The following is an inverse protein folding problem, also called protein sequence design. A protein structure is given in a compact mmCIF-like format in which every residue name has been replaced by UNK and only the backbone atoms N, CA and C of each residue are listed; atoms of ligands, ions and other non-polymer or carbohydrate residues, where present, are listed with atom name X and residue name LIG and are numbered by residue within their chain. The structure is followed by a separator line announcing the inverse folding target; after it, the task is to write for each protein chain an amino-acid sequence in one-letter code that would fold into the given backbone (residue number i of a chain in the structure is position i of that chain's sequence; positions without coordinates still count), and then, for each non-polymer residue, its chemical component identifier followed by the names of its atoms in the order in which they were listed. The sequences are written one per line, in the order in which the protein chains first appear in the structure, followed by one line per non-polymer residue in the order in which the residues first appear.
data_IF_901158700987
#
_entry.id   IF_901158700987
#
_cell.length_a   1.000
_cell.length_b   1.000
_cell.length_c   1.000
_cell.angle_alpha   90.00
_cell.angle_beta   90.00
_cell.angle_gamma   90.00
#
_symmetry.space_group_name_H-M   'P 1'
#
loop_
_entity.id
_entity.type
_entity.pdbx_description
1 polymer ?
#
# COMPACT_ATOMS: atom_id res chain seq x y z
N UNK A 1 15.86 15.04 -15.46
CA UNK A 1 14.47 14.00 -15.48
C UNK A 1 14.27 13.89 -13.88
N UNK A 2 13.38 13.93 -13.77
CA UNK A 2 12.86 13.94 -12.43
C UNK A 2 11.70 12.88 -12.61
N UNK A 3 12.05 11.41 -11.43
CA UNK A 3 10.86 10.42 -10.99
C UNK A 3 9.62 11.03 -10.06
N UNK A 4 8.44 10.67 -10.04
CA UNK A 4 7.58 11.40 -9.10
C UNK A 4 6.37 9.83 -8.95
N UNK A 5 6.37 9.91 -7.27
CA UNK A 5 5.64 8.97 -7.47
C UNK A 5 4.27 9.35 -6.21
N UNK A 6 2.85 8.61 -6.30
CA UNK A 6 2.37 9.01 -5.38
C UNK A 6 2.44 7.86 -4.20
N UNK A 7 2.62 8.14 -3.23
CA UNK A 7 2.48 7.30 -1.70
C UNK A 7 0.93 7.28 -1.12
N UNK A 8 0.50 6.19 -0.53
CA UNK A 8 -0.77 6.06 -0.02
C UNK A 8 -1.14 4.87 0.92
N UNK A 9 -1.70 4.69 1.71
CA UNK A 9 -2.42 2.85 2.36
C UNK A 9 -3.36 2.74 2.16
N UNK A 10 -3.39 1.61 1.82
CA UNK A 10 -5.00 0.94 1.40
C UNK A 10 -5.43 -0.20 2.25
N UNK A 11 -6.65 -0.33 3.09
CA UNK A 11 -6.89 -1.11 4.03
C UNK A 11 -7.78 -2.55 3.02
N UNK A 12 -7.61 -4.35 3.14
CA UNK A 12 -8.17 -4.62 3.02
C UNK A 12 -9.09 -5.43 3.88
N UNK A 13 -10.14 -5.55 4.23
CA UNK A 13 -10.69 -6.51 5.24
C UNK A 13 -11.29 -7.79 4.69
N UNK A 14 -11.41 -8.53 5.47
CA UNK A 14 -11.96 -9.93 5.36
C UNK A 14 -13.12 -10.05 4.73
N UNK A 15 -14.14 -9.07 4.87
CA UNK A 15 -15.61 -9.24 4.33
C UNK A 15 -14.79 -7.89 3.46
N UNK A 16 -15.11 -7.83 2.06
CA UNK A 16 -15.43 -6.55 1.03
C UNK A 16 -16.94 -6.70 0.73
N UNK A 17 -17.48 -5.69 0.77
CA UNK A 17 -19.02 -5.15 1.33
C UNK A 17 -19.31 -5.10 -0.55
N UNK A 18 -20.20 -5.94 -0.86
CA UNK A 18 -20.84 -6.37 -2.05
C UNK A 18 -21.50 -5.22 -2.34
N UNK A 19 -21.14 -4.11 -3.26
CA UNK A 19 -21.05 -2.80 -3.54
C UNK A 19 -22.21 -2.80 -4.54
N UNK A 20 -23.03 -3.94 -5.24
CA UNK A 20 -23.88 -4.06 -5.82
C UNK A 20 -24.11 -5.41 -6.17
N UNK A 21 -25.70 -5.35 -6.18
CA UNK A 21 -25.99 -6.63 -6.58
C UNK A 21 -27.29 -6.53 -6.83
N UNK A 22 -27.72 -7.92 -7.95
CA UNK A 22 -29.42 -8.42 -7.60
C UNK A 22 -30.57 -8.28 -6.83
N UNK A 23 -31.52 -8.24 -6.85
CA UNK A 23 -32.58 -8.25 -6.01
C UNK A 23 -34.02 -8.48 -6.69
N UNK A 24 -35.18 -8.97 -6.29
CA UNK A 24 -36.47 -8.42 -6.54
C UNK A 24 -36.86 -7.25 -6.51
N UNK A 25 -37.51 -6.54 -7.77
CA UNK A 25 -37.71 -5.26 -6.85
C UNK A 25 -38.92 -5.31 -5.58
N UNK A 26 -38.35 -3.94 -5.46
CA UNK A 26 -39.39 -4.15 -3.65
C UNK A 26 -38.86 -5.14 -2.65
N UNK A 27 -37.42 -5.45 -2.70
CA UNK A 27 -37.19 -6.22 -1.60
C UNK A 27 -35.49 -5.74 -1.41
N UNK A 28 -35.09 -5.80 -0.23
CA UNK A 28 -33.78 -5.05 -0.21
C UNK A 28 -32.49 -6.38 0.29
N UNK A 29 -31.64 -6.18 -0.27
CA UNK A 29 -30.94 -7.18 -0.37
C UNK A 29 -29.97 -7.27 0.92
N UNK A 30 -30.15 -8.53 1.47
CA UNK A 30 -29.70 -8.60 2.79
C UNK A 30 -28.22 -9.92 2.42
N UNK A 31 -26.78 -9.05 2.68
CA UNK A 31 -25.76 -10.04 2.35
C UNK A 31 -25.29 -9.95 4.08
N UNK A 32 -25.20 -11.24 4.24
CA UNK A 32 -24.84 -11.89 5.89
C UNK A 32 -23.44 -10.89 6.18
N UNK A 33 -23.31 -10.21 7.03
CA UNK A 33 -22.28 -9.49 7.27
C UNK A 33 -20.92 -9.80 8.30
N UNK A 34 -20.33 -10.84 7.56
CA UNK A 34 -19.37 -11.55 8.35
C UNK A 34 -17.96 -11.15 8.67
N UNK A 35 -18.01 -10.23 9.32
CA UNK A 35 -16.44 -9.39 9.43
C UNK A 35 -16.05 -9.27 10.92
N UNK A 36 -15.24 -10.16 11.49
CA UNK A 36 -14.84 -10.69 12.21
C UNK A 36 -14.20 -9.07 12.46
N UNK A 37 -14.35 -8.54 13.53
CA UNK A 37 -14.08 -7.05 13.55
C UNK A 37 -12.50 -7.15 14.02
N UNK A 38 -11.51 -6.01 13.64
CA UNK A 38 -9.89 -6.10 13.62
C UNK A 38 -9.40 -6.51 13.20
N UNK A 39 -9.48 -7.67 11.76
CA UNK A 39 -9.05 -8.75 11.09
C UNK A 39 -9.09 -7.56 9.62
N UNK A 40 -7.74 -7.28 9.55
CA UNK A 40 -7.27 -6.90 7.99
C UNK A 40 -6.39 -6.86 7.87
N UNK A 41 -5.88 -6.47 6.05
CA UNK A 41 -4.65 -6.33 5.82
C UNK A 41 -4.49 -5.00 4.95
N UNK A 42 -3.47 -4.47 5.72
CA UNK A 42 -3.42 -2.83 5.49
C UNK A 42 -2.02 -2.85 4.46
N UNK A 43 -1.81 -2.47 3.74
CA UNK A 43 -1.19 -2.38 2.45
C UNK A 43 -0.35 -0.72 2.26
N UNK A 44 0.67 -0.08 2.50
CA UNK A 44 1.51 0.54 2.01
C UNK A 44 1.87 0.67 0.36
N UNK A 45 1.93 2.07 -0.57
CA UNK A 45 2.24 1.66 -1.46
C UNK A 45 2.31 2.95 -2.42
N UNK A 46 3.60 2.79 -3.34
CA UNK A 46 3.65 3.69 -3.96
C UNK A 46 3.62 3.92 -5.43
N UNK A 47 3.40 4.53 -6.04
CA UNK A 47 2.91 4.02 -7.67
C UNK A 47 3.75 5.41 -8.34
N UNK A 48 4.27 5.18 -9.30
CA UNK A 48 5.26 6.14 -10.18
C UNK A 48 4.84 6.62 -11.07
N UNK A 49 4.02 7.73 -11.28
CA UNK A 49 3.70 8.46 -12.51
C UNK A 49 3.84 9.37 -13.60
N UNK A 50 5.91 9.72 -13.04
CA UNK A 50 6.66 10.58 -14.07
C UNK A 50 8.17 9.89 -14.01
N UNK A 51 8.43 9.81 -15.05
CA UNK A 51 9.97 9.73 -14.85
C UNK A 51 10.26 8.65 -15.76
N UNK A 52 11.65 8.25 -15.50
CA UNK A 52 12.00 6.83 -15.96
C UNK A 52 11.37 5.60 -15.43
N UNK A 53 10.73 5.72 -14.42
CA UNK A 53 10.53 4.81 -13.76
C UNK A 53 8.98 4.58 -13.30
N UNK A 54 8.09 5.60 -14.03
CA UNK A 54 6.61 5.39 -14.42
C UNK A 54 6.36 4.27 -14.77
N UNK A 55 5.06 3.92 -14.11
CA UNK A 55 4.10 2.66 -14.20
C UNK A 55 4.73 1.54 -13.04
N UNK A 56 6.09 1.99 -12.73
CA UNK A 56 6.60 0.71 -11.57
C UNK A 56 5.42 1.11 -10.07
N UNK A 57 4.77 -0.31 -9.58
CA UNK A 57 4.37 -0.01 -8.36
C UNK A 57 5.55 -0.53 -7.31
N UNK A 58 5.18 0.10 -6.18
CA UNK A 58 6.30 -0.26 -5.01
C UNK A 58 5.01 -0.61 -4.16
N UNK A 59 5.12 -1.99 -3.43
CA UNK A 59 4.32 -2.14 -2.13
C UNK A 59 4.73 -3.12 -0.87
N UNK A 60 4.23 -3.06 0.71
CA UNK A 60 4.30 -4.13 1.31
C UNK A 60 2.81 -4.35 2.10
N UNK A 61 2.68 -4.91 2.43
CA UNK A 61 1.87 -5.14 3.34
C UNK A 61 1.88 -6.20 4.62
N UNK A 62 0.68 -5.61 5.71
CA UNK A 62 0.93 -6.03 6.98
C UNK A 62 -0.80 -6.80 7.53
N UNK A 63 -0.58 -7.84 8.05
CA UNK A 63 -2.29 -8.41 8.47
C UNK A 63 -1.84 -7.59 10.02
N UNK A 64 -3.45 -6.91 10.14
CA UNK A 64 -3.45 -6.55 11.66
C UNK A 64 -4.64 -7.49 12.40
N UNK A 65 -4.05 -7.88 13.10
CA UNK A 65 -4.56 -9.06 14.49
C UNK A 65 -5.44 -7.99 15.12
N UNK A 66 -6.83 -8.75 15.97
CA UNK A 66 -7.30 -8.28 16.70
C UNK A 66 -6.35 -7.80 18.17
N UNK A 67 -6.64 -6.69 18.67
CA UNK A 67 -5.86 -6.94 19.89
C UNK A 67 -6.56 -7.44 21.37
N UNK A 68 -5.37 -8.60 21.56
CA UNK A 68 -5.66 -9.55 23.16
C UNK A 68 -6.53 -8.40 23.81
N UNK A 69 -7.82 -9.24 24.28
CA UNK A 69 -8.41 -8.69 25.13
C UNK A 69 -7.86 -8.84 26.43
N UNK A 70 -6.99 -9.79 26.73
CA UNK A 70 -6.68 -10.24 27.87
C UNK A 70 -5.27 -8.73 28.52
N UNK A 71 -5.33 -8.16 29.65
CA UNK A 71 -4.82 -7.40 30.64
C UNK A 71 -2.63 -7.56 30.02
N UNK A 72 -2.88 -8.98 30.46
CA UNK A 72 -1.65 -9.31 30.03
C UNK A 72 -1.68 -10.71 29.07
N UNK A 73 -1.43 -10.44 27.97
CA UNK A 73 -1.24 -11.51 26.64
C UNK A 73 -0.96 -13.01 27.28
N UNK A 74 -0.97 -14.06 27.65
CA UNK A 74 -0.08 -15.39 27.60
C UNK A 74 0.45 -16.12 26.12
N UNK A 75 0.76 -15.08 25.43
CA UNK A 75 1.35 -15.77 24.01
C UNK A 75 2.43 -14.85 23.64
N UNK A 76 3.32 -15.02 23.15
CA UNK A 76 4.12 -14.38 22.32
C UNK A 76 4.02 -13.48 21.17
N UNK A 77 4.11 -12.21 20.47
CA UNK A 77 3.68 -12.30 19.24
C UNK A 77 4.08 -13.00 18.09
N UNK A 78 5.38 -14.05 18.20
CA UNK A 78 5.17 -14.92 17.29
C UNK A 78 4.22 -16.28 17.13
N UNK A 79 3.28 -16.29 18.77
CA UNK A 79 3.10 -17.39 18.88
C UNK A 79 1.44 -17.28 18.33
N UNK A 80 0.98 -15.71 18.37
CA UNK A 80 0.30 -14.98 17.81
C UNK A 80 0.27 -15.16 16.31
N UNK A 81 1.16 -14.46 15.70
CA UNK A 81 1.36 -14.62 13.76
C UNK A 81 1.68 -15.88 13.84
N UNK A 82 1.68 -16.93 14.01
CA UNK A 82 1.94 -18.45 13.50
C UNK A 82 0.52 -19.20 14.13
N UNK A 83 -0.31 -18.90 15.23
CA UNK A 83 -1.84 -18.79 15.15
C UNK A 83 -2.69 -18.50 14.00
N UNK A 84 -2.18 -17.70 13.31
CA UNK A 84 -3.11 -16.85 12.20
C UNK A 84 -2.32 -17.89 10.95
N UNK A 85 -1.30 -18.07 10.46
CA UNK A 85 -0.58 -18.68 9.71
C UNK A 85 0.65 -17.81 9.30
N UNK A 86 1.19 -16.89 9.71
CA UNK A 86 1.72 -15.75 9.74
C UNK A 86 2.85 -15.58 10.21
N UNK A 87 4.54 -14.68 10.19
CA UNK A 87 5.33 -14.38 10.60
C UNK A 87 5.28 -13.17 11.68
N UNK A 88 5.95 -12.87 12.37
CA UNK A 88 5.84 -11.62 13.28
C UNK A 88 5.92 -10.78 12.33
N UNK A 89 7.09 -10.86 11.53
CA UNK A 89 7.28 -9.43 10.81
C UNK A 89 6.08 -9.11 9.64
N UNK A 90 4.81 -10.34 9.06
CA UNK A 90 4.01 -10.08 8.17
C UNK A 90 3.14 -9.38 9.12
N UNK A 91 2.62 -8.95 10.41
CA UNK A 91 1.77 -8.44 11.06
C UNK A 91 1.78 -7.56 11.98
N UNK A 92 1.07 -6.34 12.14
CA UNK A 92 1.05 -5.23 12.78
C UNK A 92 0.29 -4.07 11.81
N UNK A 93 0.36 -3.09 12.82
CA UNK A 93 0.21 -1.45 11.74
C UNK A 93 1.04 -1.13 10.92
N UNK A 94 0.44 -0.23 9.78
CA UNK A 94 1.60 1.09 9.59
C UNK A 94 2.19 1.60 10.27
N UNK A 95 2.92 2.07 10.94
CA UNK A 95 3.79 2.93 12.07
C UNK A 95 4.86 3.81 10.88
N UNK A 96 5.10 4.72 11.91
CA UNK A 96 6.36 6.25 11.03
C UNK A 96 7.23 5.15 10.68
N UNK A 97 7.91 4.35 11.37
CA UNK A 97 8.49 3.19 11.36
C UNK A 97 9.03 2.62 10.32
N UNK A 98 8.02 2.24 9.87
CA UNK A 98 7.35 1.05 8.86
C UNK A 98 7.18 1.67 7.55
N UNK A 99 6.61 3.28 7.71
CA UNK A 99 6.75 4.48 6.67
C UNK A 99 8.06 5.20 6.40
N UNK A 100 9.15 4.98 7.42
CA UNK A 100 10.05 5.33 6.86
C UNK A 100 10.82 4.42 5.75
N UNK A 101 10.75 3.16 6.88
CA UNK A 101 11.56 2.47 6.35
C UNK A 101 11.08 1.81 4.44
N UNK A 102 9.63 2.09 4.11
CA UNK A 102 9.22 1.90 2.90
C UNK A 102 9.80 2.85 2.06
N UNK A 103 9.88 4.68 2.27
CA UNK A 103 10.48 6.09 2.06
C UNK A 103 11.87 5.50 1.24
N UNK A 104 12.48 4.93 2.12
CA UNK A 104 13.49 4.05 1.51
C UNK A 104 14.09 3.10 0.47
N UNK A 105 12.92 1.97 0.68
CA UNK A 105 12.57 1.18 -0.51
C UNK A 105 12.16 1.66 -1.69
N UNK A 106 11.00 2.51 -1.60
CA UNK A 106 11.15 3.29 -3.20
C UNK A 106 11.38 4.17 -3.62
N UNK A 107 12.86 5.36 -2.49
CA UNK A 107 14.30 5.46 -3.15
C UNK A 107 15.12 4.60 -3.93
N UNK A 108 14.77 3.31 -3.72
CA UNK A 108 15.66 2.29 -4.54
C UNK A 108 17.16 2.32 -3.42
N UNK A 109 17.01 2.34 -1.92
CA UNK A 109 18.53 2.49 -0.92
C UNK A 109 18.55 0.92 -0.80
N UNK A 110 20.10 0.96 -0.96
CA UNK A 110 20.36 -0.59 -0.74
C UNK A 110 20.31 -0.65 0.75
N UNK A 111 20.05 -2.23 1.33
CA UNK A 111 20.29 -1.96 2.93
C UNK A 111 21.55 -1.95 3.25
N UNK A 112 22.64 -2.62 2.37
CA UNK A 112 23.95 -1.91 2.89
C UNK A 112 24.45 -0.19 2.51
N UNK A 113 23.46 0.28 2.03
CA UNK A 113 24.18 1.53 1.50
C UNK A 113 24.55 2.67 2.53
N UNK A 114 25.70 3.14 2.35
CA UNK A 114 26.82 3.71 3.21
C UNK A 114 25.62 4.96 3.48
N UNK A 115 25.84 5.93 4.90
CA UNK A 115 25.05 6.91 5.30
C UNK A 115 25.16 8.64 4.25
N UNK A 116 25.97 8.81 3.32
CA UNK A 116 26.11 9.55 2.33
C UNK A 116 25.43 9.12 0.91
N UNK A 117 24.86 7.51 1.09
CA UNK A 117 24.14 7.31 -0.33
C UNK A 117 23.56 8.53 -0.87
N UNK A 118 23.07 8.63 -1.90
CA UNK A 118 22.64 9.51 -3.09
C UNK A 118 21.89 8.72 -3.86
N UNK A 119 20.36 9.00 -4.33
CA UNK A 119 19.77 8.55 -5.91
C UNK A 119 20.54 9.22 -6.68
N UNK A 120 19.97 8.76 -7.99
CA UNK A 120 21.50 9.48 -9.21
C UNK A 120 20.09 11.05 -9.90
N UNK A 121 19.12 9.82 -9.98
CA UNK A 121 17.78 10.88 -10.26
C UNK A 121 17.22 11.02 -8.78
N UNK A 122 16.78 12.53 -9.01
CA UNK A 122 15.78 12.97 -8.00
C UNK A 122 14.48 12.26 -7.87
N UNK A 123 14.04 12.14 -6.54
CA UNK A 123 12.69 11.32 -6.36
C UNK A 123 11.69 12.73 -5.65
N UNK A 124 10.86 12.69 -5.94
CA UNK A 124 9.40 13.43 -5.49
C UNK A 124 8.49 12.23 -5.09
N UNK A 125 8.57 12.47 -3.91
CA UNK A 125 7.42 11.41 -3.21
C UNK A 125 5.78 12.27 -3.02
N UNK A 126 4.90 11.69 -3.36
CA UNK A 126 3.44 13.52 -3.27
C UNK A 126 2.49 12.14 -2.12
N UNK A 127 2.71 12.41 -1.02
CA UNK A 127 1.58 11.86 0.06
C UNK A 127 0.81 12.83 0.47
N UNK A 128 -0.42 12.50 1.42
CA UNK A 128 -1.56 13.27 1.74
C UNK A 128 -0.71 13.51 3.44
N UNK A 129 -1.94 14.38 3.98
CA UNK A 129 -1.86 14.32 5.55
C UNK A 129 -2.07 13.98 6.88
N UNK A 130 -2.07 12.31 6.52
CA UNK A 130 -2.35 11.25 7.56
C UNK A 130 -1.19 11.86 8.61
N UNK A 131 -2.05 11.07 9.69
CA UNK A 131 -1.10 11.40 11.03
C UNK A 131 0.13 10.72 11.02
N UNK A 132 0.17 9.65 10.12
CA UNK A 132 1.43 8.75 10.12
C UNK A 132 2.27 9.79 9.40
N UNK A 133 1.78 10.41 7.90
CA UNK A 133 2.94 11.03 7.37
C UNK A 133 3.20 12.29 7.97
N UNK A 134 2.67 12.92 8.84
CA UNK A 134 2.81 14.02 9.58
C UNK A 134 3.46 13.99 11.05
N UNK A 135 4.17 12.50 11.01
CA UNK A 135 4.72 12.04 12.72
C UNK A 135 6.10 12.44 12.62
N UNK A 136 6.32 12.75 14.19
CA UNK A 136 7.81 13.24 13.92
C UNK A 136 9.47 12.50 13.53
N UNK A 137 8.85 11.34 13.43
CA UNK A 137 9.45 10.45 12.79
C UNK A 137 9.97 10.35 11.31
N UNK A 138 8.43 11.15 10.82
CA UNK A 138 8.60 11.24 9.20
C UNK A 138 9.70 12.37 9.27
N UNK A 139 9.34 13.44 10.02
CA UNK A 139 9.61 15.29 9.59
C UNK A 139 11.07 14.86 9.93
N UNK A 140 11.13 14.32 11.17
CA UNK A 140 13.17 13.66 11.38
C UNK A 140 13.50 13.11 10.30
N UNK A 141 13.08 12.57 9.39
CA UNK A 141 13.66 11.84 8.19
C UNK A 141 14.06 12.61 7.06
N UNK A 142 13.20 13.92 6.97
CA UNK A 142 12.56 14.58 5.71
C UNK A 142 14.27 15.07 5.44
N UNK A 143 15.70 15.89 6.00
CA UNK A 143 16.46 16.14 5.97
C UNK A 143 17.41 15.56 5.40
N UNK A 144 17.56 14.06 5.84
CA UNK A 144 18.14 13.13 5.42
C UNK A 144 17.99 12.01 3.83
N UNK A 145 16.51 12.47 3.47
CA UNK A 145 15.66 11.82 2.48
C UNK A 145 16.31 13.19 1.17
N UNK A 146 16.07 14.42 1.61
CA UNK A 146 16.61 15.73 1.12
C UNK A 146 17.77 15.25 0.32
N UNK A 147 18.84 15.04 1.43
CA UNK A 147 19.89 15.12 1.15
C UNK A 147 20.76 13.55 0.26
N UNK A 148 19.80 12.80 -0.01
CA UNK A 148 19.53 11.35 -0.79
C UNK A 148 18.74 11.42 -2.22
N UNK A 149 18.58 12.97 -2.56
CA UNK A 149 17.70 13.35 -3.69
C UNK A 149 16.35 12.93 -3.56
N UNK A 150 15.65 13.06 -2.52
CA UNK A 150 14.42 12.68 -1.94
C UNK A 150 13.79 13.66 -1.39
N UNK A 151 12.45 14.40 -2.19
CA UNK A 151 11.78 15.36 -1.33
C UNK A 151 10.26 14.45 -1.13
N UNK A 152 9.57 14.74 0.07
CA UNK A 152 8.44 14.72 0.13
C UNK A 152 7.30 15.60 -0.06
N UNK A 153 6.86 16.20 -0.44
CA UNK A 153 5.58 16.81 -0.94
C UNK A 153 3.99 16.67 -0.66
N UNK A 154 3.45 17.23 0.40
CA UNK A 154 2.65 16.90 0.80
C UNK A 154 1.47 18.00 -0.29
N UNK A 155 0.28 16.69 -0.61
CA UNK A 155 -0.84 17.24 -1.08
C UNK A 155 -2.18 18.39 -0.71
N UNK A 156 -2.83 18.96 -1.21
CA UNK A 156 -4.04 19.62 -0.94
C UNK A 156 -4.93 18.91 -0.22
N UNK A 157 -5.16 19.34 1.21
CA UNK A 157 -6.03 18.65 2.11
C UNK A 157 -7.52 18.36 1.50
N UNK A 158 -7.94 17.25 2.20
CA UNK A 158 -8.91 16.42 1.37
C UNK A 158 -9.20 16.97 -0.27
N UNK A 159 -8.14 16.39 -0.78
CA UNK A 159 -8.28 15.75 -2.23
C UNK A 159 -7.55 15.11 -3.03
N UNK A 160 -7.90 13.90 -2.94
CA UNK A 160 -7.91 12.42 -2.97
C UNK A 160 -7.57 12.56 -4.70
N UNK A 161 -8.45 13.22 -5.23
CA UNK A 161 -8.50 13.01 -6.78
C UNK A 161 -7.13 13.58 -7.25
N UNK A 162 -6.14 14.30 -6.40
CA UNK A 162 -4.67 14.69 -6.82
C UNK A 162 -3.94 13.19 -6.62
N UNK A 163 -4.49 12.14 -5.70
CA UNK A 163 -3.30 11.30 -5.81
C UNK A 163 -3.48 10.21 -6.42
N UNK A 164 -2.17 10.07 -7.69
CA UNK A 164 -2.04 9.06 -8.44
C UNK A 164 -2.19 7.48 -8.05
N UNK A 165 -1.85 7.32 -6.65
CA UNK A 165 -2.24 5.69 -6.79
C UNK A 165 -3.78 5.35 -6.15
N UNK A 166 -4.96 6.51 -5.92
CA UNK A 166 -6.02 6.30 -5.68
C UNK A 166 -6.90 5.32 -6.89
N UNK A 167 -6.80 5.73 -8.20
CA UNK A 167 -7.45 4.29 -9.07
C UNK A 167 -6.28 2.95 -9.05
N UNK A 168 -5.17 2.88 -8.49
CA UNK A 168 -4.71 1.73 -8.38
C UNK A 168 -5.68 1.11 -7.49
N UNK A 169 -6.12 1.44 -6.05
CA UNK A 169 -6.41 0.87 -4.95
C UNK A 169 -7.26 1.01 -5.25
N UNK A 170 -8.30 1.37 -6.11
CA UNK A 170 -9.97 1.09 -6.49
C UNK A 170 -9.53 -0.24 -7.58
N UNK A 171 -9.01 -0.18 -8.62
CA UNK A 171 -8.63 -1.27 -9.39
C UNK A 171 -8.65 -2.10 -8.95
N UNK A 172 -7.68 -2.35 -7.84
CA UNK A 172 -7.32 -3.72 -6.94
C UNK A 172 -8.69 -4.21 -5.78
N UNK A 173 -8.99 -3.07 -5.87
CA UNK A 173 -10.14 -3.85 -4.73
C UNK A 173 -11.56 -4.01 -5.52
N UNK A 174 -11.90 -3.86 -6.67
CA UNK A 174 -12.88 -4.35 -7.55
C UNK A 174 -12.58 -5.01 -8.38
N UNK A 175 -11.75 -5.19 -8.92
CA UNK A 175 -11.19 -5.91 -9.88
C UNK A 175 -9.95 -6.89 -9.80
N UNK A 176 -9.38 -7.09 -8.83
CA UNK A 176 -8.16 -7.87 -9.20
C UNK A 176 -8.36 -8.81 -7.64
N UNK A 177 -9.18 -8.68 -6.72
CA UNK A 177 -9.27 -9.73 -5.61
C UNK A 177 -10.43 -10.23 -5.87
N UNK A 178 -10.47 -11.33 -5.23
CA UNK A 178 -11.58 -12.52 -5.47
C UNK A 178 -13.40 -11.62 -4.53
N UNK A 179 -14.22 -11.66 -5.13
CA UNK A 179 -15.42 -11.01 -4.23
C UNK A 179 -15.68 -12.36 -3.67
N UNK A 180 -15.26 -12.59 -2.67
CA UNK A 180 -15.46 -13.74 -1.35
C UNK A 180 -14.96 -13.50 0.18
N UNK A 181 -15.60 -13.70 1.10
CA UNK A 181 -15.20 -13.74 2.06
C UNK A 181 -13.96 -14.91 2.82
N UNK A 182 -13.29 -14.17 2.89
CA UNK A 182 -12.05 -14.88 3.55
C UNK A 182 -12.30 -15.47 5.38
N UNK A 183 -11.79 -16.44 5.38
CA UNK A 183 -11.57 -17.22 7.22
C UNK A 183 -10.48 -16.72 7.80
N UNK A 184 -9.54 -17.02 7.05
CA UNK A 184 -8.03 -16.80 7.58
C UNK A 184 -7.66 -15.41 6.86
N UNK A 185 -6.82 -14.85 7.69
CA UNK A 185 -6.12 -13.55 7.76
C UNK A 185 -4.96 -13.49 6.72
N UNK A 186 -4.84 -14.62 6.26
CA UNK A 186 -3.18 -15.08 5.77
C UNK A 186 -3.78 -15.25 4.66
N UNK A 187 -4.68 -15.92 4.31
CA UNK A 187 -5.69 -16.27 2.81
C UNK A 187 -5.76 -14.88 1.78
N UNK A 188 -6.56 -13.84 2.69
CA UNK A 188 -6.62 -12.20 2.73
C UNK A 188 -5.30 -12.13 2.23
N UNK A 189 -4.24 -12.18 2.99
CA UNK A 189 -3.02 -11.47 2.81
C UNK A 189 -2.59 -11.81 1.50
N UNK A 190 -2.61 -12.92 0.81
CA UNK A 190 -1.95 -13.60 0.08
C UNK A 190 -2.34 -13.00 -1.21
N UNK A 191 -4.00 -13.18 -0.97
CA UNK A 191 -5.00 -12.87 -2.50
C UNK A 191 -4.66 -11.69 -2.52
N UNK A 192 -4.02 -10.53 -1.76
CA UNK A 192 -4.24 -9.12 -1.85
C UNK A 192 -2.92 -8.86 -2.61
N UNK A 193 -1.55 -10.03 -1.71
CA UNK A 193 0.06 -9.58 -2.90
C UNK A 193 -0.20 -10.36 -4.07
N UNK A 194 -1.08 -10.81 -4.53
CA UNK A 194 -1.10 -11.70 -5.41
C UNK A 194 -2.05 -10.89 -6.73
N UNK A 195 -3.02 -10.00 -5.99
CA UNK A 195 -3.73 -8.61 -6.99
C UNK A 195 -2.37 -7.74 -7.12
N UNK A 196 -2.12 -7.38 -6.08
CA UNK A 196 -0.65 -6.23 -6.52
C UNK A 196 0.24 -6.54 -6.89
N UNK A 197 0.92 -8.08 -7.04
CA UNK A 197 1.61 -8.78 -8.23
C UNK A 197 0.99 -7.71 -9.62
N UNK A 198 0.31 -8.83 -9.71
CA UNK A 198 -0.61 -8.74 -11.21
C UNK A 198 -0.85 -7.30 -11.71
N UNK A 199 -1.58 -6.26 -10.46
CA UNK A 199 -1.64 -5.23 -10.98
C UNK A 199 -0.20 -4.56 -11.50
N UNK A 200 0.77 -4.57 -10.50
CA UNK A 200 2.32 -4.16 -11.05
C UNK A 200 2.52 -4.78 -12.35
N UNK A 201 2.47 -5.88 -12.98
CA UNK A 201 3.08 -6.01 -14.18
C UNK A 201 2.10 -5.49 -15.33
N UNK A 202 0.73 -4.83 -14.62
CA UNK A 202 -0.18 -4.63 -15.96
C UNK A 202 0.35 -3.01 -15.98
N UNK A 203 0.70 -2.59 -15.46
CA UNK A 203 1.04 -0.55 -15.17
C UNK A 203 1.83 -0.66 -15.87
N UNK A 204 3.15 -1.27 -15.49
CA UNK A 204 4.14 -1.90 -16.60
C UNK A 204 4.16 -1.77 -18.06
N UNK A 205 3.49 -2.76 -17.88
CA UNK A 205 3.25 -3.09 -19.00
C UNK A 205 2.56 -2.08 -20.43
N UNK A 206 1.86 -1.57 -19.30
CA UNK A 206 0.63 -0.10 -20.07
C UNK A 206 1.39 0.63 -20.40
N UNK A 207 2.21 1.21 -19.39
CA UNK A 207 3.42 2.17 -19.63
C UNK A 207 4.72 1.98 -20.70
N UNK A 208 4.55 1.12 -20.67
CA UNK A 208 6.12 0.17 -21.83
C UNK A 208 5.49 0.48 -23.35
N UNK A 209 4.21 0.01 -23.81
CA UNK A 209 3.63 0.35 -24.67
C UNK A 209 2.97 1.87 -24.98
N UNK A 210 3.37 2.61 -24.25
CA UNK A 210 2.60 4.15 -24.31
C UNK A 210 4.08 4.74 -24.64
N UNK A 211 4.99 4.51 -24.19
CA UNK A 211 6.80 5.09 -24.01
C UNK A 211 6.66 4.95 -25.54
N UNK A 212 6.32 3.38 -26.26
CA UNK A 212 6.96 2.37 -27.56
C UNK A 212 6.60 3.69 -28.37
N UNK A 213 4.86 4.16 -28.30
CA UNK A 213 3.92 4.92 -29.05
C UNK A 213 4.28 6.19 -29.67
N UNK A 214 4.81 6.84 -28.37
CA UNK A 214 5.21 8.13 -28.09
C UNK A 214 6.87 8.11 -29.21
N UNK A 215 8.01 7.25 -29.47
CA UNK A 215 8.95 6.34 -30.09
C UNK A 215 8.51 6.83 -31.58
N UNK A 216 7.97 5.80 -32.08
CA UNK A 216 7.18 5.63 -33.08
C UNK A 216 6.59 7.03 -33.78
N UNK A 217 5.97 7.57 -33.43
CA UNK A 217 5.49 9.10 -33.50
C UNK A 217 6.03 10.43 -33.34
N UNK A 218 7.85 10.32 -33.36
CA UNK A 218 8.50 11.15 -33.16
C UNK A 218 9.48 10.96 -34.26
#
# INVERSE_FOLDING_TARGET
MIDVCHLDEAGFALTLPTTYSWCPQGERLRVPYQAPQGRRVNVIGAYFTHGPDAGRLEYRSWALLPKSRAQKPRTTPEERAAAHGLTVDAVGPIDAERLVAFLWQVAGRPADAAPTWRRVRPLVIALDHSSVHTSQTVVAAQPRAAAANVALVYLARYCPEQSGIEPVWNDVKQHQIPIRSFEQVADLKHAVEDALARKAQQLQRAHGKSTNIQRLAA
#
